data_IF_912819502290
#
_entry.id   IF_912819502290
#
_cell.length_a   1.000
_cell.length_b   1.000
_cell.length_c   1.000
_cell.angle_alpha   90.00
_cell.angle_beta   90.00
_cell.angle_gamma   90.00
#
_symmetry.space_group_name_H-M   'P 1'
#
loop_
_entity.id
_entity.type
_entity.pdbx_description
1 polymer ?
#
# COMPACT_ATOMS: atom_id res chain seq x y z
N UNK A 1 -28.66 16.09 -15.06
CA UNK A 1 -27.34 16.59 -15.28
C UNK A 1 -26.22 15.81 -15.93
N UNK A 2 -25.27 16.42 -15.78
CA UNK A 2 -23.79 15.97 -16.12
C UNK A 2 -23.28 15.18 -15.03
N UNK A 3 -22.58 14.02 -15.31
CA UNK A 3 -22.28 13.26 -14.51
C UNK A 3 -21.09 13.77 -13.37
N UNK A 4 -21.04 13.59 -12.25
CA UNK A 4 -19.84 14.42 -12.04
C UNK A 4 -18.41 13.58 -11.85
N UNK A 5 -17.12 14.48 -11.89
CA UNK A 5 -15.50 13.71 -12.57
C UNK A 5 -15.19 13.23 -11.07
N UNK A 6 -14.34 12.19 -11.60
CA UNK A 6 -13.15 11.44 -10.73
C UNK A 6 -12.06 12.02 -11.56
N UNK A 7 -10.54 12.65 -10.86
CA UNK A 7 -9.49 12.00 -11.79
C UNK A 7 -8.82 11.07 -11.05
N UNK A 8 -8.40 10.09 -11.77
CA UNK A 8 -8.22 8.72 -12.01
C UNK A 8 -6.67 9.08 -11.66
N UNK A 9 -5.98 8.60 -10.67
CA UNK A 9 -3.70 8.83 -11.08
C UNK A 9 -3.61 7.43 -10.84
N UNK A 10 -2.46 7.29 -12.09
CA UNK A 10 -1.49 6.33 -12.23
C UNK A 10 -1.96 5.17 -13.08
N UNK A 11 -1.76 3.66 -13.11
CA UNK A 11 -2.29 3.27 -14.25
C UNK A 11 -3.78 2.37 -14.20
N UNK A 12 -3.56 2.29 -15.06
CA UNK A 12 -5.48 1.61 -15.18
C UNK A 12 -5.28 0.34 -13.80
N UNK A 13 -6.77 0.18 -13.61
CA UNK A 13 -6.93 -0.88 -12.57
C UNK A 13 -6.65 -2.21 -12.88
N UNK A 14 -5.96 -2.97 -12.16
CA UNK A 14 -5.69 -4.76 -12.53
C UNK A 14 -6.50 -5.25 -12.45
N UNK A 15 -7.61 -4.83 -11.59
CA UNK A 15 -8.29 -5.89 -10.45
C UNK A 15 -10.13 -5.18 -10.43
N UNK A 16 -10.77 -5.80 -9.89
CA UNK A 16 -12.33 -5.44 -9.84
C UNK A 16 -13.04 -4.82 -10.95
N UNK A 17 -12.70 -4.99 -12.32
CA UNK A 17 -13.28 -4.21 -13.64
C UNK A 17 -15.24 -4.14 -13.11
N UNK A 18 -15.34 -5.40 -12.36
CA UNK A 18 -16.97 -5.03 -12.48
C UNK A 18 -17.50 -3.62 -12.11
N UNK A 19 -16.73 -3.52 -10.51
CA UNK A 19 -16.93 -2.96 -9.92
C UNK A 19 -16.41 -1.17 -10.41
N UNK A 20 -15.40 -0.86 -11.04
CA UNK A 20 -15.09 0.22 -11.96
C UNK A 20 -16.19 0.45 -13.31
N UNK A 21 -16.37 -0.18 -14.19
CA UNK A 21 -16.81 -0.46 -15.30
C UNK A 21 -18.12 -0.26 -14.77
N UNK A 22 -19.15 -0.77 -14.06
CA UNK A 22 -20.62 -1.15 -13.48
C UNK A 22 -20.56 0.03 -12.80
N UNK A 23 -20.87 0.30 -11.65
CA UNK A 23 -21.45 1.66 -10.07
C UNK A 23 -20.67 2.55 -10.70
N UNK A 24 -19.32 2.35 -10.55
CA UNK A 24 -18.53 3.77 -10.42
C UNK A 24 -18.53 4.40 -11.95
N UNK A 25 -18.63 3.79 -13.34
CA UNK A 25 -18.12 5.05 -14.77
C UNK A 25 -20.34 5.17 -15.33
N UNK A 26 -21.08 4.12 -13.81
CA UNK A 26 -22.35 4.60 -14.42
C UNK A 26 -22.99 5.61 -13.73
N UNK A 27 -21.97 6.51 -12.34
CA UNK A 27 -22.17 7.74 -11.95
C UNK A 27 -21.69 8.52 -12.07
N UNK A 28 -20.12 7.94 -12.34
CA UNK A 28 -19.08 9.30 -12.35
C UNK A 28 -18.31 9.46 -14.00
N UNK A 29 -17.92 10.52 -14.62
CA UNK A 29 -17.28 10.50 -15.20
C UNK A 29 -15.76 10.20 -15.08
N UNK A 30 -14.80 9.89 -15.34
CA UNK A 30 -13.60 9.37 -14.91
C UNK A 30 -12.30 9.93 -15.93
N UNK A 31 -11.48 10.97 -15.24
CA UNK A 31 -10.29 11.39 -16.50
C UNK A 31 -9.41 10.88 -15.42
N UNK A 32 -8.70 10.27 -16.31
CA UNK A 32 -7.29 9.94 -15.98
C UNK A 32 -6.39 10.60 -16.04
N UNK A 33 -5.19 11.23 -15.48
CA UNK A 33 -4.07 11.70 -15.25
C UNK A 33 -2.93 11.00 -16.21
N UNK A 34 -2.26 11.43 -16.85
CA UNK A 34 -0.93 11.01 -17.68
C UNK A 34 0.06 11.98 -17.54
N UNK A 35 0.33 13.15 -16.70
CA UNK A 35 1.52 14.01 -16.53
C UNK A 35 2.48 12.81 -15.83
N UNK A 36 3.22 13.44 -16.84
CA UNK A 36 4.82 12.39 -16.49
C UNK A 36 5.33 13.15 -15.18
N UNK A 37 5.68 14.24 -14.79
CA UNK A 37 6.55 14.82 -13.85
C UNK A 37 5.15 15.29 -12.69
N UNK A 38 5.83 16.42 -11.37
CA UNK A 38 4.76 16.85 -10.75
C UNK A 38 4.45 18.28 -11.10
N UNK A 39 5.30 18.88 -11.64
CA UNK A 39 5.36 19.73 -12.56
C UNK A 39 4.13 19.90 -13.67
N UNK A 40 4.42 19.25 -14.46
CA UNK A 40 3.45 18.82 -15.75
C UNK A 40 1.53 18.89 -15.00
N UNK A 41 2.27 18.03 -13.94
CA UNK A 41 0.47 18.04 -13.02
C UNK A 41 -0.18 19.18 -12.77
N UNK A 42 0.59 20.08 -11.88
CA UNK A 42 0.90 21.50 -11.41
C UNK A 42 0.29 22.18 -12.45
N UNK A 43 0.69 22.32 -13.80
CA UNK A 43 0.56 22.82 -15.03
C UNK A 43 -0.56 22.54 -15.44
N UNK A 44 -1.15 21.29 -15.05
CA UNK A 44 -2.30 20.48 -15.15
C UNK A 44 -3.71 21.28 -14.82
N UNK A 45 -3.40 20.84 -13.27
CA UNK A 45 -4.48 21.92 -12.53
C UNK A 45 -4.73 23.33 -12.71
N UNK A 46 -3.27 24.66 -13.29
CA UNK A 46 -3.58 25.10 -13.14
C UNK A 46 -4.42 25.88 -14.45
N UNK A 47 -4.10 25.35 -15.46
CA UNK A 47 -5.15 25.31 -16.52
C UNK A 47 -5.88 24.66 -16.93
N UNK A 48 -6.49 24.19 -15.56
CA UNK A 48 -7.70 23.60 -15.47
C UNK A 48 -8.11 22.46 -16.35
N UNK A 49 -7.05 21.56 -17.03
CA UNK A 49 -7.25 20.36 -17.67
C UNK A 49 -7.90 19.48 -17.73
N UNK A 50 -8.64 18.99 -16.29
CA UNK A 50 -9.34 17.87 -16.00
C UNK A 50 -11.15 18.36 -15.67
N UNK A 51 -11.05 19.72 -15.54
CA UNK A 51 -12.19 20.00 -15.02
C UNK A 51 -12.62 20.14 -13.75
N UNK A 52 -14.09 20.21 -13.01
CA UNK A 52 -13.99 20.25 -11.79
C UNK A 52 -14.82 19.37 -11.25
N UNK A 53 -13.25 18.48 -11.20
CA UNK A 53 -13.78 17.30 -10.80
C UNK A 53 -14.16 16.96 -9.01
N UNK A 54 -14.75 16.01 -8.76
CA UNK A 54 -15.31 15.70 -7.07
C UNK A 54 -14.72 15.08 -6.32
N UNK A 55 -13.44 14.38 -6.44
CA UNK A 55 -12.84 13.16 -6.47
C UNK A 55 -11.80 12.60 -6.93
N UNK A 56 -10.71 12.15 -5.66
CA UNK A 56 -9.53 11.74 -6.52
C UNK A 56 -9.53 10.72 -6.15
N UNK A 57 -9.00 9.39 -7.39
CA UNK A 57 -8.93 8.13 -6.85
C UNK A 57 -7.40 7.54 -7.70
N UNK A 58 -7.00 7.48 -6.63
CA UNK A 58 -5.40 6.40 -6.77
C UNK A 58 -5.63 4.83 -6.49
N UNK A 59 -5.90 4.01 -7.30
CA UNK A 59 -6.12 2.73 -7.13
C UNK A 59 -4.94 1.46 -7.01
N UNK A 60 -4.00 2.12 -7.30
CA UNK A 60 -2.41 1.44 -7.16
C UNK A 60 -1.42 2.00 -6.40
N UNK A 61 -0.63 1.13 -5.36
CA UNK A 61 0.04 2.12 -4.13
C UNK A 61 1.71 2.16 -4.95
N UNK A 62 1.73 1.47 -5.95
CA UNK A 62 3.20 1.39 -6.93
C UNK A 62 2.63 2.35 -8.11
N UNK A 63 1.64 3.58 -8.33
CA UNK A 63 1.40 4.37 -9.70
C UNK A 63 0.80 5.16 -9.10
N UNK A 64 0.94 6.51 -9.88
CA UNK A 64 0.46 7.68 -9.75
C UNK A 64 0.94 8.34 -8.36
N UNK A 65 2.11 8.01 -8.10
CA UNK A 65 2.99 8.43 -7.09
C UNK A 65 3.92 9.98 -7.14
N UNK A 66 4.04 10.25 -9.11
CA UNK A 66 4.35 11.04 -10.29
C UNK A 66 4.84 12.93 -9.21
N UNK A 67 3.57 13.15 -8.47
CA UNK A 67 3.01 14.00 -7.98
C UNK A 67 3.05 14.37 -6.58
N UNK A 68 3.98 13.41 -5.94
CA UNK A 68 4.24 12.98 -4.86
C UNK A 68 5.45 14.51 -4.31
N UNK A 69 5.20 14.54 -3.19
CA UNK A 69 4.33 14.94 -2.23
C UNK A 69 3.38 15.61 -2.15
N UNK A 70 1.84 15.53 -1.51
CA UNK A 70 0.70 15.76 -1.33
C UNK A 70 0.63 16.95 -0.81
N UNK A 71 1.92 18.05 -0.63
CA UNK A 71 2.03 19.38 0.68
C UNK A 71 0.85 20.01 0.09
N UNK A 72 1.21 21.15 1.12
CA UNK A 72 0.01 22.10 1.16
C UNK A 72 -0.08 22.99 -0.22
N UNK A 73 1.27 23.14 -1.25
CA UNK A 73 1.10 23.99 -2.19
C UNK A 73 0.34 23.05 -3.32
N UNK A 74 0.35 21.78 -3.56
CA UNK A 74 0.21 21.12 -4.41
C UNK A 74 -1.40 21.40 -4.43
N UNK A 75 -1.64 20.81 -2.53
CA UNK A 75 -3.10 20.54 -2.15
C UNK A 75 -3.46 21.82 -2.44
N UNK A 76 -3.18 23.09 -2.47
CA UNK A 76 -3.76 24.60 -2.55
C UNK A 76 -4.69 24.61 -4.20
N UNK A 77 -3.89 23.63 -5.46
CA UNK A 77 -4.31 23.71 -6.26
C UNK A 77 -5.51 23.04 -6.45
N UNK A 78 -6.06 22.28 -6.01
CA UNK A 78 -7.19 21.29 -6.26
C UNK A 78 -8.56 22.08 -6.88
N UNK A 79 -9.26 22.08 -7.10
CA UNK A 79 -10.41 22.64 -7.34
C UNK A 79 -11.47 22.95 -6.33
N UNK A 80 -12.41 23.74 -5.50
CA UNK A 80 -13.05 23.76 -4.47
C UNK A 80 -13.83 22.78 -4.59
N UNK A 81 -14.82 21.82 -5.77
CA UNK A 81 -15.08 21.06 -5.57
C UNK A 81 -14.88 19.87 -5.44
N UNK A 82 -13.55 19.70 -4.89
CA UNK A 82 -13.09 18.10 -4.22
C UNK A 82 -13.48 18.05 -2.60
N UNK A 83 -13.84 16.98 -2.77
CA UNK A 83 -14.39 15.95 -1.71
C UNK A 83 -13.51 15.28 -0.70
N UNK A 84 -13.15 14.22 -1.84
CA UNK A 84 -12.38 13.00 -1.20
C UNK A 84 -11.00 12.61 -1.95
N UNK A 85 -10.76 12.31 -1.57
CA UNK A 85 -9.14 11.63 -1.91
C UNK A 85 -9.17 10.02 -1.67
N UNK A 86 -9.23 9.22 -2.07
CA UNK A 86 -9.44 7.77 -1.71
C UNK A 86 -8.10 6.97 -2.55
N UNK A 87 -6.74 6.90 -1.96
CA UNK A 87 -6.01 5.79 -2.52
C UNK A 87 -5.61 4.99 -1.75
N UNK A 88 -5.12 3.65 -2.21
CA UNK A 88 -4.38 2.60 -2.68
C UNK A 88 -3.25 2.36 -1.73
N UNK A 89 -3.21 1.46 -0.76
CA UNK A 89 -1.71 1.40 -0.06
C UNK A 89 -2.23 2.13 1.33
N UNK A 90 -1.94 1.46 2.51
CA UNK A 90 -2.07 1.62 4.15
C UNK A 90 -1.52 2.81 4.40
N UNK A 91 0.10 3.20 4.07
CA UNK A 91 0.75 3.94 4.55
C UNK A 91 0.87 5.78 3.56
N UNK A 92 0.43 6.97 4.31
CA UNK A 92 0.27 8.08 3.61
C UNK A 92 1.19 9.09 4.12
N UNK A 93 2.42 8.70 4.43
CA UNK A 93 3.85 9.99 4.92
C UNK A 93 3.97 10.38 3.63
N UNK A 94 3.24 10.64 2.30
CA UNK A 94 3.13 12.04 1.15
C UNK A 94 2.33 12.19 1.29
N UNK A 95 1.07 12.52 2.17
CA UNK A 95 -0.43 13.06 2.20
C UNK A 95 -0.20 14.50 2.97
N UNK A 96 -0.23 15.80 3.14
CA UNK A 96 -0.47 16.45 4.12
C UNK A 96 -2.57 16.50 4.56
N UNK A 97 -2.00 15.58 5.37
CA UNK A 97 -3.80 15.45 5.85
C UNK A 97 -3.97 16.53 6.61
N UNK A 98 -3.44 17.45 7.29
CA UNK A 98 -3.94 18.41 7.21
C UNK A 98 -3.86 19.86 6.36
N UNK A 99 -3.85 20.22 5.19
CA UNK A 99 -3.64 20.71 4.19
C UNK A 99 -5.46 19.90 3.47
N UNK A 100 -4.98 18.91 3.33
CA UNK A 100 -6.51 18.26 3.04
C UNK A 100 -7.61 18.91 3.90
N UNK A 101 -7.49 18.51 4.91
CA UNK A 101 -8.50 18.49 6.30
C UNK A 101 -8.80 20.40 5.94
N UNK A 102 -7.79 21.16 5.78
CA UNK A 102 -8.02 22.94 6.22
C UNK A 102 -9.21 22.97 4.95
N UNK A 103 -9.40 22.44 3.85
CA UNK A 103 -10.06 22.25 2.47
C UNK A 103 -11.26 21.77 2.12
N UNK A 104 -11.46 20.99 3.48
CA UNK A 104 -12.58 19.76 4.05
C UNK A 104 -12.84 19.05 3.00
N UNK A 105 -11.97 18.11 2.61
CA UNK A 105 -10.66 17.00 1.56
C UNK A 105 -11.29 15.91 2.46
N UNK A 106 -11.88 15.01 2.46
CA UNK A 106 -11.57 13.57 3.44
C UNK A 106 -11.02 12.70 2.30
N UNK A 107 -9.92 12.28 3.36
CA UNK A 107 -8.84 11.49 3.09
C UNK A 107 -9.03 9.97 3.51
N UNK A 108 -8.72 9.41 2.34
CA UNK A 108 -9.15 7.26 2.72
C UNK A 108 -8.54 6.77 2.26
N UNK A 109 -7.31 5.81 2.62
CA UNK A 109 -6.59 4.93 2.94
C UNK A 109 -7.22 3.70 2.11
N UNK A 110 -5.91 2.38 2.26
CA UNK A 110 -6.30 1.07 1.65
C UNK A 110 -6.33 0.32 3.17
N UNK A 111 -6.13 0.92 4.58
CA UNK A 111 -5.49 0.10 5.73
C UNK A 111 -7.01 -0.69 5.63
N UNK A 112 -6.03 -2.03 6.28
CA UNK A 112 -6.74 -3.40 6.02
C UNK A 112 -7.13 -4.06 4.58
N UNK A 113 -6.79 -3.93 3.83
CA UNK A 113 -6.37 -4.36 2.97
C UNK A 113 -5.49 -5.52 2.68
N UNK A 114 -4.62 -5.55 3.73
CA UNK A 114 -3.12 -6.57 3.60
C UNK A 114 -2.81 -6.99 4.97
N UNK A 115 -4.05 -6.65 5.85
CA UNK A 115 -3.62 -6.74 7.21
C UNK A 115 -3.11 -8.59 7.42
N UNK A 116 -3.55 -9.70 6.93
CA UNK A 116 -4.04 -11.04 6.52
C UNK A 116 -2.44 -11.16 6.14
N UNK A 117 -1.98 -11.00 4.83
CA UNK A 117 -0.60 -10.78 4.05
C UNK A 117 0.82 -10.09 4.68
N UNK A 118 0.37 -9.38 5.71
CA UNK A 118 1.60 -8.70 6.43
C UNK A 118 1.55 -9.62 8.00
N UNK A 119 0.40 -10.09 8.85
CA UNK A 119 1.02 -10.93 9.66
C UNK A 119 1.41 -12.29 8.90
N UNK A 120 0.95 -12.78 8.07
CA UNK A 120 1.55 -14.21 7.33
C UNK A 120 2.86 -13.89 7.27
N UNK A 121 3.57 -12.89 6.23
CA UNK A 121 4.92 -12.80 6.45
C UNK A 121 5.66 -12.66 7.41
N UNK A 122 4.91 -12.22 8.38
CA UNK A 122 5.57 -11.64 9.73
C UNK A 122 5.92 -13.10 10.32
N UNK A 123 4.73 -14.04 10.35
CA UNK A 123 4.84 -15.48 11.13
C UNK A 123 5.84 -16.03 10.38
N UNK A 124 5.93 -16.32 9.05
CA UNK A 124 7.09 -16.69 7.89
C UNK A 124 8.25 -16.37 8.58
N UNK A 125 8.52 -14.67 8.58
CA UNK A 125 10.03 -14.22 9.40
C UNK A 125 10.45 -14.49 10.62
N UNK A 126 9.36 -15.14 11.60
CA UNK A 126 9.76 -15.54 13.02
C UNK A 126 9.86 -17.17 13.02
N UNK A 127 9.30 -17.82 11.78
CA UNK A 127 10.04 -19.42 11.61
C UNK A 127 11.14 -19.49 11.15
N UNK A 128 11.57 -18.46 10.21
CA UNK A 128 12.72 -18.25 9.52
C UNK A 128 13.79 -18.02 10.32
N UNK A 129 13.39 -16.77 11.24
CA UNK A 129 14.63 -16.82 12.47
C UNK A 129 14.81 -17.66 13.52
N UNK A 130 13.92 -18.59 14.26
CA UNK A 130 13.66 -19.69 14.54
C UNK A 130 14.70 -21.00 14.40
N UNK A 131 14.39 -20.76 13.21
CA UNK A 131 14.87 -22.10 11.99
C UNK A 131 16.00 -22.27 11.55
N UNK A 132 16.37 -20.67 11.40
CA UNK A 132 17.54 -20.59 9.93
C UNK A 132 17.44 -20.97 8.87
N UNK A 133 16.12 -20.50 8.24
CA UNK A 133 15.48 -21.30 7.25
C UNK A 133 16.34 -20.45 5.72
N UNK A 134 16.66 -19.15 5.92
CA UNK A 134 17.55 -18.46 4.99
C UNK A 134 18.69 -19.33 4.52
N UNK A 135 19.60 -19.30 5.50
CA UNK A 135 20.86 -20.24 6.00
C UNK A 135 20.68 -21.69 5.22
N UNK A 136 19.40 -22.36 5.13
CA UNK A 136 19.43 -23.81 4.85
C UNK A 136 18.70 -23.97 3.63
N UNK A 137 18.64 -22.75 3.05
CA UNK A 137 18.09 -21.91 1.44
C UNK A 137 19.23 -22.05 0.36
N UNK A 138 20.02 -21.16 1.06
CA UNK A 138 21.28 -20.75 0.46
C UNK A 138 22.07 -22.08 0.33
N UNK A 139 22.25 -22.79 1.32
CA UNK A 139 22.98 -24.27 1.37
C UNK A 139 22.41 -25.11 0.02
N UNK A 140 21.09 -24.94 0.47
CA UNK A 140 19.93 -26.41 -0.69
C UNK A 140 20.45 -25.89 -2.30
N UNK A 141 21.05 -24.44 -2.40
CA UNK A 141 20.37 -24.30 -3.61
C UNK A 141 21.93 -24.37 -3.97
N UNK A 142 22.83 -24.35 -3.90
CA UNK A 142 24.40 -23.57 -3.70
C UNK A 142 24.65 -25.60 -4.97
N UNK A 143 23.84 -26.55 -4.76
CA UNK A 143 24.14 -27.22 -6.16
C UNK A 143 25.59 -28.26 -5.06
N UNK A 144 26.00 -27.78 -3.79
CA UNK A 144 27.37 -28.28 -3.55
C UNK A 144 27.03 -29.45 -2.23
N UNK A 145 27.38 -30.77 -2.13
CA UNK A 145 26.40 -31.65 -1.38
C UNK A 145 27.51 -31.48 0.12
N UNK A 146 28.35 -30.81 -0.20
CA UNK A 146 29.48 -30.88 1.26
C UNK A 146 28.94 -29.25 2.32
N UNK A 147 28.81 -28.18 1.35
CA UNK A 147 28.36 -27.18 1.50
C UNK A 147 26.62 -27.29 2.28
N UNK A 148 25.81 -28.52 1.90
CA UNK A 148 24.10 -28.88 2.03
C UNK A 148 24.31 -30.10 3.61
N UNK A 149 25.62 -30.40 3.52
CA UNK A 149 25.86 -31.47 4.89
C UNK A 149 26.37 -30.77 6.38
N UNK A 150 27.10 -29.39 5.64
CA UNK A 150 28.00 -28.64 6.61
C UNK A 150 26.53 -27.61 7.27
N UNK A 151 25.99 -27.13 6.31
CA UNK A 151 24.56 -26.40 6.93
C UNK A 151 23.72 -27.45 7.79
N UNK A 152 23.30 -28.27 7.24
CA UNK A 152 22.26 -29.11 8.30
C UNK A 152 22.54 -29.25 9.69
N UNK A 153 24.34 -29.80 9.69
CA UNK A 153 24.52 -30.15 10.89
C UNK A 153 25.09 -28.90 11.87
N UNK A 154 25.32 -27.89 11.32
CA UNK A 154 26.07 -26.68 11.93
C UNK A 154 24.35 -25.94 12.76
N UNK A 155 23.59 -25.59 11.44
CA UNK A 155 21.80 -25.58 12.09
C UNK A 155 21.19 -26.51 13.35
N UNK A 156 21.25 -27.11 13.49
CA UNK A 156 20.89 -28.09 14.33
C UNK A 156 21.47 -27.90 15.96
N UNK A 157 22.49 -27.04 16.18
CA UNK A 157 23.04 -26.33 17.30
C UNK A 157 22.42 -25.07 17.75
N UNK A 158 21.96 -24.13 16.82
CA UNK A 158 21.62 -22.90 17.13
C UNK A 158 20.37 -22.52 16.80
N UNK A 159 19.57 -23.55 16.01
CA UNK A 159 17.96 -23.45 15.53
C UNK A 159 17.02 -23.91 17.17
N UNK A 160 15.76 -22.80 17.35
CA UNK A 160 15.36 -23.52 17.99
C UNK A 160 13.55 -23.42 17.88
N UNK A 161 12.89 -23.85 18.41
CA UNK A 161 11.19 -23.88 18.49
C UNK A 161 10.97 -22.84 19.27
N UNK A 162 9.81 -21.93 18.38
CA UNK A 162 9.07 -20.66 19.06
C UNK A 162 8.38 -21.03 20.24
N UNK A 163 7.75 -22.32 19.96
CA UNK A 163 6.74 -22.74 21.26
C UNK A 163 7.44 -22.55 22.50
N UNK A 164 6.57 -21.85 23.48
CA UNK A 164 7.17 -21.74 25.13
C UNK A 164 7.97 -20.17 25.01
N UNK A 165 8.36 -19.76 23.86
CA UNK A 165 9.10 -18.44 23.76
C UNK A 165 8.10 -17.34 23.93
N UNK A 166 8.85 -16.14 24.07
CA UNK A 166 7.46 -15.00 24.36
C UNK A 166 7.89 -13.86 23.42
N UNK A 167 6.93 -14.00 22.66
CA UNK A 167 6.89 -12.56 21.30
C UNK A 167 6.60 -11.33 21.56
N UNK A 168 6.93 -10.13 22.12
CA UNK A 168 6.93 -8.69 22.08
C UNK A 168 6.87 -8.50 21.07
N UNK A 169 5.65 -7.82 20.96
CA UNK A 169 5.07 -6.98 19.86
C UNK A 169 4.98 -5.72 20.59
N UNK A 170 5.62 -4.47 19.33
CA UNK A 170 5.70 -3.37 19.39
C UNK A 170 4.99 -2.81 18.63
N UNK A 171 3.15 -2.93 18.96
CA UNK A 171 2.47 -2.04 18.52
C UNK A 171 0.83 -3.08 18.40
N UNK A 172 0.04 -3.12 18.90
CA UNK A 172 -0.86 -4.31 19.23
C UNK A 172 -2.33 -3.63 18.14
N UNK A 173 -1.93 -3.28 16.69
CA UNK A 173 -3.11 -2.63 16.23
C UNK A 173 -3.58 -3.87 15.35
N UNK A 174 -4.63 -3.43 14.32
CA UNK A 174 -4.77 -4.42 13.23
C UNK A 174 -4.13 -6.02 12.47
N UNK A 175 -2.78 -5.27 12.38
CA UNK A 175 -1.65 -6.61 11.59
C UNK A 175 -0.80 -7.11 13.00
N UNK A 176 -1.06 -6.87 14.17
CA UNK A 176 -0.50 -6.94 15.77
C UNK A 176 -1.01 -8.44 15.97
N UNK A 177 -2.68 -7.91 16.34
CA UNK A 177 -3.91 -8.83 16.50
C UNK A 177 -3.77 -10.04 15.57
N UNK A 178 -3.36 -9.83 14.51
CA UNK A 178 -3.47 -10.89 13.48
C UNK A 178 -2.46 -12.10 13.93
N UNK A 179 -1.40 -11.02 13.72
CA UNK A 179 -0.12 -11.96 14.44
C UNK A 179 -0.34 -12.97 15.69
N UNK A 180 -0.80 -12.55 16.60
CA UNK A 180 -1.43 -13.41 17.71
C UNK A 180 -2.11 -13.74 17.63
N UNK A 181 -3.70 -13.64 17.12
CA UNK A 181 -4.52 -15.14 16.28
C UNK A 181 -3.95 -15.78 15.81
N UNK A 182 -3.14 -15.95 14.78
CA UNK A 182 -2.39 -17.12 14.25
C UNK A 182 -1.18 -17.24 15.15
N UNK A 183 -0.70 -16.73 15.96
CA UNK A 183 1.00 -17.28 16.70
C UNK A 183 0.60 -17.66 18.13
N UNK A 184 -0.12 -17.11 18.82
CA UNK A 184 -0.37 -17.68 20.19
C UNK A 184 -1.19 -18.86 20.46
N UNK A 185 -1.53 -19.99 20.74
CA UNK A 185 -2.28 -20.72 21.69
C UNK A 185 -2.18 -20.28 23.00
#
# INVERSE_FOLDING_TARGET
>A
MTKPIILHLGDPIAYNHDLYNGPLSTRFTIIRDTSPTRDAFIEALKTNKYGPFVAIFRPHFSSGTTMSPWDADLVSLLPPSVKIFASAGAGYNDISIPSLTARGIYYTNGAGASDEAVADTTLYMILSVFRNFTASQIAARSGDTEKFLECHRNLAGVSTNPRGKTLGLIGLGRIGSEVVRKGVD
#
